data_IF_825869484754
#
_entry.id   IF_825869484754
#
_cell.length_a   1.000
_cell.length_b   1.000
_cell.length_c   1.000
_cell.angle_alpha   90.00
_cell.angle_beta   90.00
_cell.angle_gamma   90.00
#
_symmetry.space_group_name_H-M   'P 1'
#
loop_
_entity.id
_entity.type
_entity.pdbx_description
1 polymer ?
#
# COMPACT_ATOMS: atom_id res chain seq x y z
N UNK A 1 3.76 0.53 15.69
CA UNK A 1 3.73 1.43 16.95
C UNK A 1 2.67 2.60 16.62
N UNK A 2 3.48 4.32 15.78
CA UNK A 2 2.75 5.10 15.79
C UNK A 2 1.34 4.93 15.73
N UNK A 3 0.58 4.45 15.08
CA UNK A 3 -1.03 3.78 14.80
C UNK A 3 -1.41 3.85 16.45
N UNK A 4 -1.24 3.16 16.73
CA UNK A 4 -1.64 2.22 18.07
C UNK A 4 -1.42 3.32 18.96
N UNK A 5 -0.26 4.43 19.40
CA UNK A 5 -0.39 5.59 20.00
C UNK A 5 -1.10 6.43 20.13
N UNK A 6 -1.55 6.80 18.68
CA UNK A 6 -2.71 7.59 18.04
C UNK A 6 -3.75 6.66 18.60
N UNK A 7 -4.17 5.60 18.33
CA UNK A 7 -5.44 5.28 18.62
C UNK A 7 -5.49 5.44 20.30
N UNK A 8 -4.49 5.03 21.13
CA UNK A 8 -4.74 4.94 22.63
C UNK A 8 -4.62 6.70 23.31
N UNK A 9 -4.07 7.49 22.74
CA UNK A 9 -3.97 8.87 23.37
C UNK A 9 -5.31 9.68 22.40
N UNK A 10 -5.49 9.65 21.64
CA UNK A 10 -6.15 10.72 20.42
C UNK A 10 -7.69 10.07 20.17
N UNK A 11 -7.74 8.85 19.62
CA UNK A 11 -8.91 8.30 19.15
C UNK A 11 -9.88 7.94 20.44
N UNK A 12 -8.73 7.02 21.79
CA UNK A 12 -9.37 6.90 22.94
C UNK A 12 -10.46 5.72 22.94
N UNK A 13 -10.66 4.84 21.83
CA UNK A 13 -11.84 3.82 21.68
C UNK A 13 -11.44 3.24 20.62
N UNK A 14 -11.86 1.56 20.88
CA UNK A 14 -11.95 0.74 20.36
C UNK A 14 -12.56 0.74 18.35
N UNK A 15 -11.42 0.81 17.43
CA UNK A 15 -11.47 1.45 16.43
C UNK A 15 -11.00 0.26 15.29
N UNK A 16 -11.76 0.38 13.76
CA UNK A 16 -11.71 -0.32 12.88
C UNK A 16 -10.58 0.83 12.15
N UNK A 17 -9.53 -0.28 11.71
CA UNK A 17 -8.34 0.75 10.64
C UNK A 17 -9.09 0.37 9.63
N UNK A 18 -8.28 1.11 8.34
CA UNK A 18 -8.72 1.09 7.15
C UNK A 18 -7.51 1.34 6.29
N UNK A 19 -7.14 0.70 5.21
CA UNK A 19 -6.17 1.60 4.84
C UNK A 19 -5.64 0.92 3.14
N UNK A 20 -5.41 1.29 2.35
CA UNK A 20 -4.65 0.84 0.81
C UNK A 20 -3.47 0.38 0.55
N UNK A 21 -2.77 -0.49 -0.13
CA UNK A 21 -1.39 -0.62 -0.29
C UNK A 21 -0.69 -0.90 0.73
N UNK A 22 0.47 -0.35 1.17
CA UNK A 22 1.34 0.45 2.05
C UNK A 22 0.62 0.57 3.74
N UNK A 23 -0.64 1.37 2.96
CA UNK A 23 -1.69 1.46 4.12
C UNK A 23 -2.60 1.07 4.89
N UNK A 24 -2.14 -0.55 4.11
CA UNK A 24 -3.07 -1.60 4.81
C UNK A 24 -1.92 -2.92 5.37
N UNK A 25 -0.93 -2.59 4.93
CA UNK A 25 0.03 -3.49 6.14
C UNK A 25 0.73 -2.23 7.25
N UNK A 26 0.24 -1.08 7.06
CA UNK A 26 0.48 -0.16 8.40
C UNK A 26 -0.57 -0.90 9.60
N UNK A 27 -1.96 -0.78 8.58
CA UNK A 27 -2.87 -1.78 9.24
C UNK A 27 -2.68 -2.77 10.18
N UNK A 28 -1.97 -3.72 9.33
CA UNK A 28 -2.15 -5.06 9.53
C UNK A 28 -1.20 -5.72 10.81
N UNK A 29 0.40 -4.62 10.51
CA UNK A 29 1.30 -4.58 11.31
C UNK A 29 0.65 -4.13 13.17
N UNK A 30 0.00 -2.61 12.79
CA UNK A 30 -0.41 -2.29 14.33
C UNK A 30 -1.57 -3.48 14.79
N UNK A 31 -2.47 -3.86 14.10
CA UNK A 31 -3.26 -4.92 14.64
C UNK A 31 -2.68 -6.51 15.49
N UNK A 32 -1.59 -6.84 14.54
CA UNK A 32 -0.56 -8.27 14.82
C UNK A 32 0.81 -7.21 15.82
N UNK A 33 0.63 -6.19 16.17
CA UNK A 33 1.88 -5.52 17.73
C UNK A 33 0.43 -5.64 18.53
N UNK A 34 -1.10 -5.62 18.38
CA UNK A 34 -2.02 -4.40 19.34
C UNK A 34 -2.13 -5.71 20.52
N UNK A 35 -1.65 -5.57 22.08
CA UNK A 35 -2.13 -6.03 22.77
C UNK A 35 -3.27 -5.82 23.80
N UNK A 36 -4.13 -4.63 23.27
CA UNK A 36 -5.60 -4.44 23.74
C UNK A 36 -6.38 -3.93 22.77
N UNK A 37 -7.52 -4.09 23.28
CA UNK A 37 -8.88 -4.33 22.68
C UNK A 37 -8.82 -2.56 21.61
N UNK A 38 -7.98 -2.29 21.46
CA UNK A 38 -7.85 -0.80 20.12
C UNK A 38 -8.18 -1.06 18.88
N UNK A 39 -7.84 -2.14 19.06
CA UNK A 39 -7.94 -2.36 17.27
C UNK A 39 -9.05 -3.50 16.68
N UNK A 40 -10.71 -3.12 16.66
CA UNK A 40 -11.22 -4.07 16.88
C UNK A 40 -11.68 -4.41 15.10
N UNK A 41 -11.16 -4.34 14.08
CA UNK A 41 -11.23 -5.25 12.94
C UNK A 41 -10.76 -4.27 11.65
N UNK A 42 -10.34 -5.10 10.54
CA UNK A 42 -9.30 -4.58 9.70
C UNK A 42 -10.16 -4.21 8.18
N UNK A 43 -10.03 -3.28 7.48
CA UNK A 43 -10.63 -3.22 5.91
C UNK A 43 -9.22 -2.97 5.54
N UNK A 44 -8.65 -4.00 4.42
CA UNK A 44 -7.46 -3.89 3.51
C UNK A 44 -7.65 -3.39 2.24
N UNK A 45 -7.48 -2.36 1.42
CA UNK A 45 -7.81 -1.97 -0.24
C UNK A 45 -6.33 -2.65 -0.73
N UNK A 46 -6.41 -3.60 -1.56
CA UNK A 46 -5.58 -4.20 -2.65
C UNK A 46 -4.20 -4.16 -1.46
N UNK A 47 -4.19 -4.60 -0.46
CA UNK A 47 -2.87 -4.40 0.59
C UNK A 47 -1.33 -4.95 0.15
N UNK A 48 -0.05 -4.02 0.13
CA UNK A 48 0.92 -4.44 -0.20
C UNK A 48 1.98 -5.70 0.31
N UNK A 49 2.69 -6.51 -0.42
CA UNK A 49 3.35 -6.83 0.57
C UNK A 49 5.07 -6.83 1.19
N UNK A 50 4.56 -5.36 1.07
CA UNK A 50 6.20 -4.44 1.95
C UNK A 50 6.37 -3.17 1.33
N UNK A 51 6.74 -2.45 2.17
CA UNK A 51 7.21 -1.20 1.85
C UNK A 51 7.66 -0.61 0.50
N UNK A 52 8.67 -1.73 -0.01
CA UNK A 52 9.00 -1.40 -1.44
C UNK A 52 9.04 -2.84 -1.88
N UNK A 53 9.62 -3.22 -3.29
CA UNK A 53 10.05 -4.11 -4.21
C UNK A 53 11.03 -5.49 -3.36
N UNK A 54 11.54 -4.77 -2.50
CA UNK A 54 12.60 -5.61 -1.28
C UNK A 54 11.69 -6.87 -1.02
N UNK A 55 10.46 -6.32 -0.61
CA UNK A 55 9.86 -7.69 0.15
C UNK A 55 9.45 -8.79 -0.38
N UNK A 56 9.63 -8.96 -1.95
CA UNK A 56 9.13 -10.09 -2.65
C UNK A 56 10.21 -10.67 -2.52
N UNK A 57 10.80 -11.26 -2.05
CA UNK A 57 12.66 -12.11 -1.95
C UNK A 57 12.03 -13.25 -2.16
N UNK A 58 11.42 -13.82 -2.42
CA UNK A 58 11.28 -15.70 -2.80
C UNK A 58 11.20 -16.10 -4.29
N UNK A 59 10.68 -15.47 -4.72
CA UNK A 59 10.86 -15.16 -6.22
C UNK A 59 12.27 -15.23 -7.16
N UNK A 60 12.58 -16.18 -7.79
CA UNK A 60 13.79 -16.24 -8.64
C UNK A 60 13.79 -15.16 -9.59
N UNK A 61 13.12 -15.18 -10.30
CA UNK A 61 12.50 -13.55 -10.76
C UNK A 61 13.12 -12.36 -10.83
N UNK A 62 13.10 -12.09 -9.72
CA UNK A 62 13.03 -10.95 -8.97
C UNK A 62 14.55 -11.01 -8.11
N UNK A 63 15.10 -12.31 -7.60
CA UNK A 63 16.61 -12.49 -7.84
C UNK A 63 17.10 -11.94 -8.86
N UNK A 64 17.02 -12.11 -10.29
CA UNK A 64 17.99 -11.97 -11.06
C UNK A 64 17.79 -10.57 -11.11
N UNK A 65 17.08 -9.55 -11.05
CA UNK A 65 16.99 -8.17 -10.88
C UNK A 65 16.93 -7.51 -9.43
N UNK A 66 17.49 -8.46 -8.57
CA UNK A 66 18.62 -7.66 -7.45
C UNK A 66 20.08 -7.01 -7.58
N UNK A 67 20.51 -7.35 -8.83
CA UNK A 67 21.72 -6.15 -9.17
C UNK A 67 21.48 -4.81 -9.50
N UNK A 68 19.94 -5.09 -10.28
CA UNK A 68 19.38 -3.41 -10.90
C UNK A 68 18.64 -2.77 -9.60
N UNK A 69 18.04 -3.06 -8.67
CA UNK A 69 17.01 -3.26 -7.87
C UNK A 69 18.24 -2.28 -6.71
N UNK A 70 19.53 -2.73 -6.50
CA UNK A 70 20.63 -2.26 -5.77
C UNK A 70 20.89 -1.10 -6.69
N UNK A 71 21.43 -0.71 -7.85
CA UNK A 71 21.48 -0.08 -8.86
C UNK A 71 20.46 1.43 -8.76
N UNK A 72 19.51 1.05 -8.75
CA UNK A 72 18.51 1.79 -8.45
C UNK A 72 18.14 2.60 -7.05
N UNK A 73 18.33 1.60 -5.78
CA UNK A 73 19.00 2.02 -4.44
C UNK A 73 20.40 3.27 -4.72
N UNK A 74 21.04 2.56 -5.37
CA UNK A 74 22.49 3.55 -5.08
C UNK A 74 22.19 4.58 -5.70
N UNK A 75 21.58 4.85 -7.05
CA UNK A 75 21.38 6.06 -7.88
C UNK A 75 20.03 7.07 -6.78
N UNK A 76 19.18 5.98 -6.13
CA UNK A 76 18.13 7.16 -5.62
C UNK A 76 18.90 8.00 -4.18
N UNK A 77 19.86 7.36 -3.68
CA UNK A 77 20.76 7.52 -2.36
C UNK A 77 21.48 9.03 -3.29
N UNK A 78 21.23 9.28 -3.99
CA UNK A 78 22.29 10.40 -4.82
C UNK A 78 21.33 11.38 -4.57
N UNK A 79 20.90 12.36 -3.46
CA UNK A 79 20.12 13.62 -3.54
C UNK A 79 19.90 13.75 -4.77
N UNK A 80 21.04 14.42 -5.66
CA UNK A 80 20.15 15.15 -6.77
C UNK A 80 19.87 14.17 -7.91
N UNK A 81 19.72 12.65 -8.20
CA UNK A 81 19.10 11.57 -8.71
C UNK A 81 17.69 11.57 -8.26
N UNK A 82 18.01 11.87 -7.06
CA UNK A 82 16.27 11.43 -6.34
C UNK A 82 15.36 13.05 -6.46
N UNK A 83 16.04 13.96 -6.21
CA UNK A 83 15.34 15.36 -6.62
C UNK A 83 14.78 15.26 -8.04
N UNK A 84 15.60 14.85 -8.77
CA UNK A 84 14.96 15.29 -10.66
C UNK A 84 14.31 14.06 -10.89
N UNK A 85 14.43 12.74 -10.09
CA UNK A 85 13.42 12.00 -10.29
C UNK A 85 11.97 12.23 -9.51
N UNK A 86 12.19 12.85 -8.28
CA UNK A 86 11.18 13.15 -7.63
C UNK A 86 10.11 14.53 -8.37
N UNK A 87 10.84 15.22 -8.59
CA UNK A 87 10.32 16.43 -9.37
C UNK A 87 9.82 16.29 -10.84
N UNK A 88 10.17 14.90 -11.42
CA UNK A 88 9.42 14.71 -12.53
C UNK A 88 8.58 13.82 -12.39
N UNK A 89 8.21 12.89 -11.24
CA UNK A 89 7.23 12.35 -10.85
C UNK A 89 6.21 13.26 -10.83
N UNK A 90 6.56 14.51 -10.31
CA UNK A 90 5.29 16.01 -9.30
C UNK A 90 4.98 16.32 -10.54
N UNK A 91 5.35 16.42 -11.72
CA UNK A 91 4.69 16.85 -12.85
C UNK A 91 3.52 16.54 -13.40
N UNK A 92 2.66 17.09 -13.36
CA UNK A 92 1.21 17.82 -13.21
C UNK A 92 0.96 15.87 -14.35
N UNK A 93 1.47 16.27 -15.45
CA UNK A 93 1.34 14.99 -16.85
C UNK A 93 2.11 14.10 -16.22
N UNK A 94 2.70 13.54 -15.93
CA UNK A 94 3.67 12.55 -15.19
C UNK A 94 2.61 11.99 -14.30
N UNK A 95 2.69 12.21 -13.10
CA UNK A 95 1.32 12.36 -12.10
C UNK A 95 0.32 11.71 -12.83
N UNK A 96 -0.47 12.53 -13.47
CA UNK A 96 -2.20 11.91 -14.53
C UNK A 96 -1.77 10.42 -14.89
N UNK A 97 -0.69 10.61 -15.71
CA UNK A 97 -0.42 9.40 -16.29
C UNK A 97 -0.36 8.15 -15.47
N UNK A 98 0.73 8.20 -14.43
CA UNK A 98 0.84 7.54 -13.24
C UNK A 98 -0.51 7.02 -12.71
N UNK A 99 -1.51 8.10 -12.35
CA UNK A 99 -2.79 7.71 -11.83
C UNK A 99 -3.87 7.03 -12.63
N UNK A 100 -3.48 7.43 -14.05
CA UNK A 100 -4.12 6.52 -15.24
C UNK A 100 -3.65 4.86 -15.34
N UNK A 101 -2.35 4.84 -14.75
CA UNK A 101 -1.71 3.79 -15.06
C UNK A 101 -2.44 2.60 -14.02
N UNK A 102 -3.02 3.19 -12.70
CA UNK A 102 -3.40 2.32 -11.84
C UNK A 102 -4.73 2.51 -11.72
N UNK A 103 -6.02 3.06 -12.04
CA UNK A 103 -6.70 3.33 -11.50
C UNK A 103 -7.12 2.29 -12.63
N UNK A 104 -8.38 1.78 -12.46
CA UNK A 104 -9.29 0.92 -13.37
C UNK A 104 -10.28 1.74 -14.17
N UNK A 105 -11.55 2.92 -13.11
CA UNK A 105 -12.16 3.89 -13.88
C UNK A 105 -11.00 5.29 -14.30
N UNK A 106 -10.94 4.89 -15.52
CA UNK A 106 -10.28 6.39 -15.60
C UNK A 106 -10.73 7.79 -15.42
N UNK A 107 -12.06 7.99 -15.83
CA UNK A 107 -12.46 9.24 -15.50
C UNK A 107 -12.66 9.82 -13.81
N UNK A 108 -12.35 8.44 -12.88
CA UNK A 108 -12.18 9.29 -11.92
C UNK A 108 -10.36 9.78 -12.05
N UNK A 109 -9.55 9.54 -12.70
CA UNK A 109 -8.65 10.26 -13.11
C UNK A 109 -8.97 11.92 -13.43
N UNK A 110 -9.27 12.62 -12.60
CA UNK A 110 -9.72 14.30 -13.41
C UNK A 110 -7.91 14.86 -12.96
N UNK A 111 -8.79 16.29 -13.14
CA UNK A 111 -7.44 17.17 -12.47
C UNK A 111 -7.42 17.79 -10.77
N UNK A 112 -8.20 17.89 -10.06
CA UNK A 112 -8.63 17.76 -9.02
C UNK A 112 -7.70 16.73 -8.25
N UNK A 113 -7.95 15.12 -7.92
CA UNK A 113 -6.96 14.24 -7.79
C UNK A 113 -5.57 14.59 -8.20
N UNK A 114 -5.33 15.21 -9.02
CA UNK A 114 -3.99 15.05 -9.44
C UNK A 114 -3.06 16.29 -8.73
N UNK A 115 -4.30 17.37 -8.41
CA UNK A 115 -3.89 18.39 -7.39
C UNK A 115 -3.36 17.82 -6.03
N UNK A 116 -4.37 16.95 -6.02
CA UNK A 116 -4.99 16.42 -4.29
C UNK A 116 -3.76 15.55 -3.60
N UNK A 117 -3.03 14.88 -5.13
CA UNK A 117 -1.83 14.08 -4.59
C UNK A 117 -0.86 14.94 -4.93
N UNK A 118 -0.55 15.91 -5.97
CA UNK A 118 0.75 16.64 -6.12
C UNK A 118 0.95 17.35 -4.67
N UNK A 119 -0.31 18.16 -4.36
CA UNK A 119 -0.03 19.00 -3.10
C UNK A 119 1.05 18.88 -2.07
N UNK A 120 0.75 17.65 -1.59
CA UNK A 120 1.90 17.24 -0.30
C UNK A 120 3.19 17.02 -0.72
N UNK A 121 3.31 16.67 -2.06
CA UNK A 121 5.06 16.34 -2.68
C UNK A 121 5.34 17.57 -2.70
N UNK A 122 4.91 18.70 -2.28
CA UNK A 122 5.74 20.09 -2.91
C UNK A 122 5.70 20.39 -1.23
N UNK A 123 5.13 19.66 -0.23
CA UNK A 123 5.71 19.74 1.09
C UNK A 123 7.19 19.46 1.72
N UNK A 124 7.74 20.39 2.79
CA UNK A 124 8.90 20.21 3.51
C UNK A 124 9.07 18.91 3.59
N UNK A 125 10.25 17.71 3.12
CA UNK A 125 10.55 16.74 3.31
C UNK A 125 9.75 15.51 2.90
N UNK A 126 8.98 15.99 2.02
CA UNK A 126 8.50 15.23 0.94
C UNK A 126 9.61 14.38 0.08
N UNK A 127 10.22 15.05 -0.47
CA UNK A 127 11.72 14.33 -1.25
C UNK A 127 12.12 13.14 -0.04
N UNK A 128 12.54 13.61 1.08
CA UNK A 128 12.80 12.73 2.32
C UNK A 128 11.86 11.47 2.62
N UNK A 129 10.43 11.84 2.50
CA UNK A 129 9.68 10.96 3.02
C UNK A 129 9.62 9.79 1.26
N UNK A 130 9.69 10.91 0.54
CA UNK A 130 9.55 9.56 -1.13
C UNK A 130 11.21 8.34 -0.95
N UNK A 131 12.06 9.27 -0.95
CA UNK A 131 13.46 8.65 -0.72
C UNK A 131 13.40 7.59 0.33
N UNK A 132 13.03 7.82 1.40
CA UNK A 132 12.97 6.73 2.70
C UNK A 132 12.21 5.37 2.72
N UNK A 133 10.75 6.08 1.62
CA UNK A 133 9.93 5.01 0.85
C UNK A 133 10.37 3.73 0.37
N UNK A 134 11.40 4.22 -0.89
CA UNK A 134 11.91 3.91 -1.81
C UNK A 134 13.36 2.83 -1.27
N UNK A 135 14.00 3.84 -0.88
CA UNK A 135 15.25 2.77 -0.39
C UNK A 135 15.01 2.19 1.03
N UNK A 136 14.10 2.74 1.77
CA UNK A 136 14.45 2.27 3.41
C UNK A 136 14.12 0.63 3.42
N UNK A 137 14.45 0.06 4.42
CA UNK A 137 13.62 -1.66 5.11
C UNK A 137 12.34 -1.85 4.17
N UNK A 138 12.16 -2.90 3.84
CA UNK A 138 10.45 -3.16 3.32
C UNK A 138 9.84 -3.15 4.41
N UNK A 139 10.36 -3.33 5.22
CA UNK A 139 9.37 -3.37 6.41
C UNK A 139 8.76 -5.13 6.87
N UNK A 140 8.06 -5.54 7.74
CA UNK A 140 7.68 -6.85 7.58
C UNK A 140 6.57 -7.32 6.42
N UNK A 141 6.40 -8.31 6.34
CA UNK A 141 5.72 -8.93 5.68
C UNK A 141 4.04 -9.37 5.65
N UNK A 142 2.90 -8.80 5.55
CA UNK A 142 1.59 -9.32 5.51
C UNK A 142 1.50 -11.12 5.85
N UNK A 143 2.52 -11.66 4.92
CA UNK A 143 1.95 -13.50 4.85
C UNK A 143 2.29 -13.52 6.18
N UNK A 144 3.63 -13.12 6.90
CA UNK A 144 4.03 -13.21 8.83
C UNK A 144 3.42 -12.69 9.79
N UNK A 145 2.56 -11.85 9.34
CA UNK A 145 1.72 -10.65 10.20
C UNK A 145 0.00 -11.37 10.25
N UNK A 146 -0.16 -11.63 9.33
CA UNK A 146 -2.09 -12.13 9.35
C UNK A 146 -2.18 -13.22 10.13
N UNK A 147 -1.18 -14.13 10.56
CA UNK A 147 -1.49 -15.43 11.15
C UNK A 147 -1.79 -14.71 12.85
N UNK A 148 -1.05 -13.76 12.97
CA UNK A 148 -1.27 -13.00 14.29
C UNK A 148 -2.39 -12.15 14.56
N UNK A 149 -3.48 -11.76 13.50
CA UNK A 149 -4.25 -10.80 13.62
C UNK A 149 -5.70 -12.10 13.88
N UNK A 150 -6.16 -11.58 14.61
CA UNK A 150 -7.62 -12.00 15.59
C UNK A 150 -8.61 -11.22 15.05
N UNK A 151 -8.33 -10.16 15.03
CA UNK A 151 -10.13 -9.32 14.85
C UNK A 151 -10.57 -9.55 13.49
N UNK A 152 -11.45 -8.99 12.73
CA UNK A 152 -12.90 -9.20 11.89
C UNK A 152 -11.50 -8.63 10.64
N UNK A 153 -11.48 -9.39 9.26
CA UNK A 153 -10.80 -8.65 8.38
C UNK A 153 -11.64 -8.62 7.10
N UNK A 154 -11.93 -7.47 6.51
CA UNK A 154 -12.59 -6.97 5.49
C UNK A 154 -11.33 -6.84 4.32
N UNK A 155 -11.25 -7.93 3.44
CA UNK A 155 -9.90 -7.62 2.41
C UNK A 155 -10.97 -7.30 0.63
N UNK A 156 -10.25 -6.28 0.35
CA UNK A 156 -11.34 -5.64 -0.87
C UNK A 156 -10.23 -5.18 -1.93
N UNK A 157 -10.89 -6.23 -3.03
CA UNK A 157 -9.43 -6.22 -3.97
C UNK A 157 -10.05 -6.15 -5.59
N UNK A 158 -9.39 -4.67 -6.07
CA UNK A 158 -9.58 -4.98 -7.73
C UNK A 158 -8.84 -5.32 -8.52
N UNK A 159 -10.06 -6.20 -9.45
CA UNK A 159 -9.32 -7.02 -10.31
C UNK A 159 -8.47 -6.77 -11.21
N UNK A 160 -8.15 -5.46 -11.75
CA UNK A 160 -7.62 -4.80 -12.86
C UNK A 160 -6.71 -4.13 -12.10
N UNK A 161 -5.61 -4.30 -10.61
CA UNK A 161 -5.09 -3.75 -10.06
C UNK A 161 -3.78 -4.27 -10.46
N UNK A 162 -2.72 -3.06 -11.18
CA UNK A 162 -1.66 -3.29 -11.45
C UNK A 162 -0.29 -3.62 -11.08
N UNK A 163 -0.39 -3.60 -9.71
CA UNK A 163 0.54 -2.99 -8.90
C UNK A 163 0.61 -3.80 -7.87
N UNK A 164 -0.80 -4.56 -7.51
CA UNK A 164 -0.98 -5.89 -6.45
C UNK A 164 -1.67 -6.92 -7.58
N UNK A 165 -1.17 -7.39 -8.35
CA UNK A 165 -2.47 -8.27 -8.92
C UNK A 165 -2.75 -8.98 -8.51
N UNK A 166 -3.80 -9.87 -8.35
CA UNK A 166 -4.52 -10.95 -7.82
C UNK A 166 -4.06 -12.41 -8.15
N UNK A 167 -3.22 -11.84 -9.01
CA UNK A 167 -2.65 -13.44 -9.71
C UNK A 167 -0.97 -13.61 -9.13
N UNK A 168 -0.30 -12.20 -8.42
CA UNK A 168 1.17 -12.37 -7.74
C UNK A 168 1.04 -12.46 -6.78
N UNK A 169 2.07 -13.02 -5.92
CA UNK A 169 2.61 -13.88 -4.54
C UNK A 169 1.46 -13.20 -3.83
N UNK A 170 1.22 -11.86 -3.62
CA UNK A 170 0.93 -11.01 -2.60
C UNK A 170 -1.05 -11.51 -2.33
N UNK A 171 -1.87 -11.03 -3.94
CA UNK A 171 -3.12 -11.06 -4.47
C UNK A 171 -3.38 -12.59 -3.68
N UNK A 172 -2.30 -13.78 -4.59
CA UNK A 172 -2.35 -15.09 -4.12
C UNK A 172 -2.98 -15.37 -2.66
N UNK A 173 -1.95 -15.23 -2.01
CA UNK A 173 -1.99 -15.00 -0.75
C UNK A 173 -3.56 -14.49 0.02
N UNK A 174 -3.66 -13.35 -0.15
CA UNK A 174 -5.28 -13.31 0.70
C UNK A 174 -6.48 -13.42 -0.12
N UNK A 175 -6.22 -14.36 -1.35
CA UNK A 175 -7.06 -15.27 -1.92
C UNK A 175 -7.08 -16.17 -1.36
N UNK A 176 -6.23 -17.00 -0.69
CA UNK A 176 -6.32 -18.17 -0.15
C UNK A 176 -7.06 -17.95 1.32
N UNK A 177 -6.78 -16.77 2.14
CA UNK A 177 -6.84 -16.93 3.11
C UNK A 177 -8.18 -16.98 3.89
N UNK A 178 -9.14 -16.53 2.84
CA UNK A 178 -10.87 -17.06 3.41
C UNK A 178 -10.93 -18.31 3.42
N UNK A 179 -10.09 -19.11 2.76
CA UNK A 179 -10.51 -20.74 3.09
C UNK A 179 -9.73 -21.01 4.19
N UNK A 180 -8.40 -20.38 5.15
CA UNK A 180 -8.14 -20.62 5.92
C UNK A 180 -7.92 -20.09 7.91
N UNK A 181 -8.62 -18.87 7.82
CA UNK A 181 -8.73 -17.91 8.40
C UNK A 181 -9.97 -17.61 8.52
N UNK A 182 -11.02 -18.11 9.70
CA UNK A 182 -12.53 -17.80 9.38
C UNK A 182 -13.07 -16.12 10.04
N UNK A 183 -12.08 -15.47 10.16
CA UNK A 183 -12.30 -13.83 10.21
C UNK A 183 -11.79 -13.10 9.29
N UNK A 184 -11.49 -13.56 8.21
CA UNK A 184 -11.19 -12.98 7.08
C UNK A 184 -12.37 -13.03 5.67
N UNK A 185 -12.72 -12.16 5.42
CA UNK A 185 -13.33 -12.44 4.02
C UNK A 185 -12.62 -11.75 2.86
N UNK A 186 -12.76 -11.96 1.87
CA UNK A 186 -12.37 -11.26 0.50
C UNK A 186 -13.67 -11.14 -0.09
N UNK A 187 -13.31 -9.52 -0.62
CA UNK A 187 -14.70 -9.28 -1.81
C UNK A 187 -13.29 -8.49 -3.28
N UNK A 188 -13.96 -9.47 -4.48
CA UNK A 188 -13.36 -9.21 -5.31
C UNK A 188 -13.94 -7.71 -5.77
N UNK A 189 -13.36 -6.48 -6.55
CA UNK A 189 -14.55 -5.38 -6.98
C UNK A 189 -13.81 -5.36 -9.00
N UNK A 190 -14.97 -6.07 -9.57
CA UNK A 190 -14.61 -5.70 -10.90
C UNK A 190 -14.51 -4.46 -11.67
N UNK A 191 -13.60 -4.15 -12.20
CA UNK A 191 -13.60 -2.86 -13.25
C UNK A 191 -12.53 -2.01 -12.49
N UNK A 192 -12.37 -1.99 -10.85
CA UNK A 192 -11.81 -1.45 -10.14
C UNK A 192 -10.10 -1.86 -9.96
N UNK A 193 -8.93 -0.73 -10.30
CA UNK A 193 -7.85 -0.43 -9.88
C UNK A 193 -7.24 -0.55 -8.54
N UNK A 194 -6.16 -0.10 -8.15
CA UNK A 194 -5.31 -0.28 -7.19
C UNK A 194 -5.68 0.67 -6.05
N UNK A 195 -6.84 2.09 -5.99
CA UNK A 195 -7.00 2.59 -5.18
C UNK A 195 -8.46 2.37 -5.49
N UNK A 196 -9.07 1.46 -4.63
CA UNK A 196 -10.76 1.23 -5.01
C UNK A 196 -11.42 2.46 -4.56
N UNK A 197 -11.26 2.72 -3.41
CA UNK A 197 -11.61 3.80 -2.49
C UNK A 197 -11.96 5.13 -3.29
N UNK A 198 -11.32 5.56 -4.88
CA UNK A 198 -11.10 6.56 -5.43
C UNK A 198 -12.01 6.35 -6.97
N UNK A 199 -11.45 5.04 -7.19
CA UNK A 199 -11.72 4.53 -8.41
C UNK A 199 -13.31 3.91 -8.83
N UNK A 200 -14.17 3.92 -7.16
CA UNK A 200 -15.32 2.99 -7.41
C UNK A 200 -15.70 3.13 -5.70
N UNK A 201 -15.91 4.62 -5.50
CA UNK A 201 -16.58 4.62 -3.90
C UNK A 201 -18.04 3.54 -3.71
N UNK A 202 -18.50 3.72 -5.18
CA UNK A 202 -19.84 2.97 -4.69
C UNK A 202 -19.59 1.68 -4.66
N UNK A 203 -18.73 1.20 -4.55
CA UNK A 203 -18.59 -0.34 -4.52
C UNK A 203 -17.69 -0.91 -3.20
N UNK A 204 -17.11 0.55 -2.45
CA UNK A 204 -16.30 0.05 -1.48
C UNK A 204 -17.63 0.36 0.22
#
# INVERSE_FOLDING_TARGET
QLILEFLDEVVKRPTVLVGNSVGSLACVIAASESTRDLVRGLVLLNCSGGMNNKAIVDDWRIKLLLPLLWLIDFLLKQKWIASALFERVKERNNLKNILLSVYGNKDAVDDELVEIIRGPADAEGALDAFVSTVTGPPGPSPISLMPKVRVPVLVLWGEQDPFTPIDGPVGKYFSRLPSELPNVRLHMLEGVGHCPHDDRPDLV
#
